data_IF_432882545927
#
_entry.id   IF_432882545927
#
_cell.length_a   1.000
_cell.length_b   1.000
_cell.length_c   1.000
_cell.angle_alpha   90.00
_cell.angle_beta   90.00
_cell.angle_gamma   90.00
#
_symmetry.space_group_name_H-M   'P 1'
#
loop_
_entity.id
_entity.type
_entity.pdbx_description
1 polymer ?
#
# COMPACT_ATOMS: atom_id res chain seq x y z
N UNK A 1 14.94 19.87 4.82
CA UNK A 1 13.79 19.29 4.52
C UNK A 1 13.95 17.98 3.72
N UNK A 2 13.54 16.96 4.02
CA UNK A 2 13.68 15.51 3.24
C UNK A 2 12.84 15.31 2.51
N UNK A 3 12.34 15.19 0.83
CA UNK A 3 11.48 15.33 -0.15
C UNK A 3 10.12 14.52 0.49
N UNK A 4 10.31 13.88 1.97
CA UNK A 4 9.30 12.59 1.98
C UNK A 4 7.54 13.23 2.01
N UNK A 5 7.66 14.52 1.69
CA UNK A 5 6.11 15.04 2.07
C UNK A 5 5.28 15.06 0.54
N UNK A 6 6.44 14.85 -0.63
CA UNK A 6 5.69 15.46 -2.12
C UNK A 6 4.44 15.17 -2.44
N UNK A 7 3.65 15.04 -2.92
CA UNK A 7 2.11 14.40 -3.47
C UNK A 7 2.92 13.37 -4.31
N UNK A 8 3.88 13.46 -5.57
CA UNK A 8 4.34 12.48 -6.15
C UNK A 8 4.83 11.34 -5.01
N UNK A 9 5.66 11.67 -3.66
CA UNK A 9 6.53 10.47 -3.31
C UNK A 9 5.39 9.63 -2.51
N UNK A 10 4.05 10.06 -2.01
CA UNK A 10 3.04 9.44 -1.32
C UNK A 10 1.93 8.57 -2.33
N UNK A 11 1.80 9.13 -3.44
CA UNK A 11 1.69 8.54 -4.91
C UNK A 11 2.32 7.42 -5.03
N UNK A 12 3.51 7.54 -4.93
CA UNK A 12 4.45 6.28 -5.42
C UNK A 12 4.74 5.09 -4.31
N UNK A 13 4.47 6.00 -3.06
CA UNK A 13 4.17 4.76 -2.03
C UNK A 13 2.96 4.02 -1.86
N UNK A 14 1.60 4.81 -2.07
CA UNK A 14 0.53 4.03 -2.19
C UNK A 14 0.55 3.00 -3.42
N UNK A 15 0.86 3.31 -4.73
CA UNK A 15 1.37 2.59 -5.99
C UNK A 15 1.89 1.08 -5.54
N UNK A 16 3.30 1.44 -4.97
CA UNK A 16 3.60 0.14 -4.48
C UNK A 16 3.12 -0.55 -2.93
N UNK A 17 2.47 -0.36 -2.68
CA UNK A 17 1.62 -0.99 -1.70
C UNK A 17 0.51 -1.97 -2.03
N UNK A 18 -0.15 -1.21 -2.98
CA UNK A 18 -0.94 -1.45 -4.33
C UNK A 18 -0.48 -2.99 -5.03
N UNK A 19 0.68 -2.71 -5.70
CA UNK A 19 1.36 -3.80 -6.24
C UNK A 19 1.71 -4.86 -5.95
N UNK A 20 2.45 -4.88 -4.11
CA UNK A 20 2.51 -5.46 -3.04
C UNK A 20 1.49 -6.82 -3.11
N UNK A 21 0.08 -5.95 -2.44
CA UNK A 21 -1.35 -6.67 -2.03
C UNK A 21 -1.55 -7.20 -3.15
N UNK A 22 -1.50 -6.93 -4.70
CA UNK A 22 -1.87 -7.52 -5.95
C UNK A 22 -0.96 -9.27 -5.62
N UNK A 23 0.05 -9.03 -5.57
CA UNK A 23 1.20 -10.12 -5.75
C UNK A 23 0.95 -11.18 -4.48
N UNK A 24 0.37 -10.09 -3.52
CA UNK A 24 0.11 -11.34 -2.29
C UNK A 24 -1.27 -12.12 -2.46
N UNK A 25 -2.20 -11.98 -3.32
CA UNK A 25 -3.26 -11.96 -4.05
C UNK A 25 -2.92 -13.36 -5.19
N UNK A 26 -2.21 -12.91 -5.82
CA UNK A 26 -1.93 -13.47 -7.18
C UNK A 26 -1.57 -14.66 -6.20
N UNK A 27 -0.38 -15.02 -5.60
CA UNK A 27 0.54 -15.74 -4.66
C UNK A 27 -0.83 -16.56 -3.96
N UNK A 28 -1.27 -16.09 -2.87
CA UNK A 28 -3.44 -16.88 -2.46
C UNK A 28 -4.04 -17.91 -3.30
N UNK A 29 -3.90 -17.01 -4.52
CA UNK A 29 -4.68 -17.83 -6.08
C UNK A 29 -4.27 -18.46 -6.22
N UNK A 30 -2.48 -18.73 -6.79
CA UNK A 30 -1.52 -19.98 -6.86
C UNK A 30 -1.30 -21.05 -5.87
N UNK A 31 -2.59 -21.48 -4.47
CA UNK A 31 -2.05 -21.84 -4.16
C UNK A 31 -0.80 -22.03 -3.09
N UNK A 32 0.21 -20.94 -3.36
CA UNK A 32 0.98 -20.39 -2.52
C UNK A 32 0.46 -20.03 -1.45
N UNK A 33 0.87 -21.01 -0.05
CA UNK A 33 0.86 -20.43 1.42
C UNK A 33 0.94 -19.10 1.82
N UNK A 34 0.45 -18.60 1.28
CA UNK A 34 0.23 -17.29 2.16
C UNK A 34 -0.24 -16.79 3.31
N UNK A 35 0.42 -16.59 4.46
CA UNK A 35 -0.12 -16.48 5.64
C UNK A 35 -0.96 -15.23 5.66
N UNK A 36 -2.17 -15.58 6.00
CA UNK A 36 -3.16 -14.46 6.47
C UNK A 36 -2.63 -13.22 7.41
N UNK A 37 -1.40 -13.23 7.91
CA UNK A 37 -1.54 -12.08 8.79
C UNK A 37 -0.74 -11.46 7.55
N UNK A 38 0.13 -11.96 6.73
CA UNK A 38 0.75 -10.98 5.88
C UNK A 38 -0.23 -10.33 4.52
N UNK A 39 -1.26 -10.68 4.20
CA UNK A 39 -2.24 -10.27 3.78
C UNK A 39 -2.99 -9.41 4.62
N UNK A 40 -3.41 -9.39 5.72
CA UNK A 40 -3.87 -8.56 6.35
C UNK A 40 -2.69 -7.21 6.29
N UNK A 41 -1.42 -7.25 7.31
CA UNK A 41 -0.72 -6.33 7.18
C UNK A 41 -0.39 -5.43 5.82
N UNK A 42 -0.44 -6.36 4.86
CA UNK A 42 -0.23 -5.76 3.61
C UNK A 42 -1.64 -5.02 3.38
N UNK A 43 -2.82 -5.51 3.60
CA UNK A 43 -4.27 -4.64 3.49
C UNK A 43 -3.87 -3.30 4.31
N UNK A 44 -3.50 -3.61 5.66
CA UNK A 44 -3.58 -1.93 7.11
C UNK A 44 -2.46 -1.50 6.06
N UNK A 45 -1.04 -1.61 5.74
CA UNK A 45 -0.23 -0.77 4.52
C UNK A 45 -1.17 0.04 3.45
N UNK A 46 -1.64 -0.66 3.18
CA UNK A 46 -2.62 -0.05 1.86
C UNK A 46 -3.73 1.25 2.19
N UNK A 47 -4.36 0.61 3.23
CA UNK A 47 -5.24 1.69 3.92
C UNK A 47 -4.15 3.10 4.64
N UNK A 48 -3.28 2.96 5.01
CA UNK A 48 -2.46 3.91 5.58
C UNK A 48 -1.95 5.00 4.52
N UNK A 49 -1.31 3.93 3.37
CA UNK A 49 -0.64 5.02 2.41
C UNK A 49 -1.31 5.58 1.66
N UNK A 50 -2.75 5.42 1.58
CA UNK A 50 -3.95 6.17 0.77
C UNK A 50 -4.22 6.99 1.68
N UNK A 51 -4.55 6.99 2.68
CA UNK A 51 -5.08 8.18 3.95
C UNK A 51 -3.76 9.23 3.71
N UNK A 52 -2.51 8.88 3.70
CA UNK A 52 -1.30 9.78 3.26
C UNK A 52 -1.80 10.56 2.40
N UNK A 53 -1.59 9.78 1.75
CA UNK A 53 -1.38 10.52 0.10
C UNK A 53 -2.86 12.00 -0.02
N UNK A 54 -4.24 11.27 0.40
CA UNK A 54 -5.31 12.07 0.12
C UNK A 54 -5.17 13.18 0.86
N UNK A 55 -4.14 12.84 2.43
CA UNK A 55 -4.17 14.10 3.27
C UNK A 55 -2.88 14.98 2.13
N UNK A 56 -1.69 14.50 1.90
CA UNK A 56 -0.95 15.61 1.38
C UNK A 56 -1.57 15.98 -0.27
N UNK A 57 -3.14 15.82 -0.87
CA UNK A 57 -3.50 16.11 -1.61
C UNK A 57 -4.95 17.07 -1.04
N UNK A 58 -4.93 17.33 -0.05
CA UNK A 58 -6.08 18.25 0.78
C UNK A 58 -7.48 17.36 0.54
N UNK A 59 -7.49 16.46 0.42
CA UNK A 59 -8.30 15.50 0.74
C UNK A 59 -8.81 14.84 2.75
N UNK A 60 -9.82 14.96 3.24
CA UNK A 60 -9.93 14.60 4.60
C UNK A 60 -10.15 13.27 4.59
#
# INVERSE_FOLDING_TARGET
>A
MTNNDSPKTKLDAHVKAIEKHKSLLEQQHANANVPHNELKASLEHLAITLEEYLKVIGIP
#
